data_IF_863698525211
#
_entry.id   IF_863698525211
#
_cell.length_a   1.000
_cell.length_b   1.000
_cell.length_c   1.000
_cell.angle_alpha   90.00
_cell.angle_beta   90.00
_cell.angle_gamma   90.00
#
_symmetry.space_group_name_H-M   'P 1'
#
loop_
_entity.id
_entity.type
_entity.pdbx_description
1 polymer ?
#
# COMPACT_ATOMS: atom_id res chain seq x y z
N UNK A 1 -24.47 -9.56 51.88
CA UNK A 1 -23.44 -9.37 51.22
C UNK A 1 -23.74 -8.52 50.49
N UNK A 2 -22.29 -7.51 50.05
CA UNK A 2 -21.81 -6.84 49.58
C UNK A 2 -21.74 -7.18 47.90
N UNK A 3 -22.38 -6.58 47.14
CA UNK A 3 -22.08 -6.46 46.00
C UNK A 3 -20.91 -5.98 45.31
N UNK A 4 -19.96 -6.79 44.66
CA UNK A 4 -18.95 -6.06 44.07
C UNK A 4 -19.33 -6.04 43.03
N UNK A 5 -19.18 -4.28 43.04
CA UNK A 5 -19.24 -3.44 41.83
C UNK A 5 -18.15 -3.78 40.68
N UNK A 6 -18.69 -3.87 39.26
CA UNK A 6 -17.92 -4.51 38.41
C UNK A 6 -16.70 -3.16 37.94
N UNK A 7 -15.55 -3.29 38.15
CA UNK A 7 -14.42 -2.67 37.77
C UNK A 7 -14.94 -1.67 35.93
N UNK A 8 -14.86 -0.67 36.38
CA UNK A 8 -15.21 0.30 34.97
C UNK A 8 -13.86 0.60 34.88
N UNK A 9 -13.79 0.36 33.07
CA UNK A 9 -12.46 0.85 32.59
C UNK A 9 -11.98 2.05 32.60
N UNK A 10 -11.07 2.58 33.15
CA UNK A 10 -10.49 4.19 32.92
C UNK A 10 -10.78 4.52 31.27
N UNK A 11 -11.55 5.80 32.12
CA UNK A 11 -11.87 6.36 30.63
C UNK A 11 -10.78 7.06 29.46
N UNK A 12 -9.81 7.03 29.82
CA UNK A 12 -7.92 7.31 29.69
C UNK A 12 -7.66 6.21 28.78
N UNK A 13 -8.12 5.02 28.90
CA UNK A 13 -8.14 4.22 28.45
C UNK A 13 -8.78 3.00 27.05
N UNK A 14 -9.79 3.94 26.93
CA UNK A 14 -10.63 3.65 25.94
C UNK A 14 -10.48 3.71 24.35
N UNK A 15 -9.88 2.23 23.77
CA UNK A 15 -9.38 2.83 22.40
C UNK A 15 -10.93 2.82 21.57
N UNK A 16 -11.68 3.39 21.87
CA UNK A 16 -12.98 4.53 21.13
C UNK A 16 -13.11 4.98 21.78
N UNK A 17 -13.83 6.26 21.29
CA UNK A 17 -14.31 7.68 21.65
C UNK A 17 -15.97 7.09 22.03
N UNK A 18 -16.05 7.76 23.08
CA UNK A 18 -17.44 7.30 23.92
C UNK A 18 -18.57 7.83 22.89
N UNK A 19 -18.45 8.24 21.93
CA UNK A 19 -19.67 8.63 20.98
C UNK A 19 -19.33 7.67 19.62
N UNK A 20 -18.65 6.84 19.92
CA UNK A 20 -18.17 6.30 18.25
C UNK A 20 -18.99 4.92 18.39
N UNK A 21 -19.90 4.56 17.24
CA UNK A 21 -20.29 3.79 16.69
C UNK A 21 -19.60 2.54 15.81
N UNK A 22 -19.41 1.53 16.31
CA UNK A 22 -17.84 0.75 15.72
C UNK A 22 -19.09 0.01 14.45
N UNK A 23 -20.23 -0.10 14.75
CA UNK A 23 -20.90 -0.92 13.57
C UNK A 23 -20.66 0.21 12.55
N UNK A 24 -21.22 1.24 12.78
CA UNK A 24 -21.37 2.44 11.53
C UNK A 24 -19.67 2.89 10.67
N UNK A 25 -18.84 2.26 11.50
CA UNK A 25 -17.65 2.70 11.27
C UNK A 25 -16.93 1.75 10.39
N UNK A 26 -17.26 0.35 11.28
CA UNK A 26 -16.65 -1.01 10.33
C UNK A 26 -17.03 -0.88 8.60
N UNK A 27 -16.75 -0.75 7.65
CA UNK A 27 -16.53 -0.77 6.25
C UNK A 27 -15.76 -2.34 5.69
N UNK A 28 -14.57 -2.82 6.41
CA UNK A 28 -14.25 -3.76 5.89
C UNK A 28 -14.81 -4.61 5.53
N UNK A 29 -14.20 -5.28 4.42
CA UNK A 29 -14.93 -6.67 3.71
C UNK A 29 -14.24 -7.48 3.31
N UNK A 30 -14.32 -8.58 3.67
CA UNK A 30 -12.92 -9.56 3.03
C UNK A 30 -14.09 -10.75 2.43
N UNK A 31 -13.83 -10.76 1.25
CA UNK A 31 -13.81 -12.46 0.08
C UNK A 31 -12.85 -13.01 -0.15
N UNK A 32 -12.46 -13.93 0.53
CA UNK A 32 -11.57 -15.18 0.19
C UNK A 32 -11.63 -15.01 -1.32
N UNK A 33 -10.43 -15.05 -1.84
CA UNK A 33 -10.61 -15.10 -3.50
C UNK A 33 -11.17 -14.14 -3.98
N UNK A 34 -11.24 -13.16 -3.70
CA UNK A 34 -12.40 -12.13 -4.43
C UNK A 34 -11.01 -10.71 -4.63
N UNK A 35 -12.48 -10.22 -2.92
CA UNK A 35 -11.30 -8.83 -2.63
C UNK A 35 -11.61 -8.96 -1.05
N UNK A 36 -10.29 -8.04 -0.65
CA UNK A 36 -10.28 -6.97 0.95
C UNK A 36 -10.47 -5.77 0.58
N UNK A 37 -11.29 -4.96 2.11
CA UNK A 37 -11.22 -3.84 1.66
C UNK A 37 -11.11 -3.41 3.24
N UNK A 38 -10.04 -2.76 3.26
CA UNK A 38 -9.62 -2.11 4.75
C UNK A 38 -9.55 -0.36 4.74
N UNK A 39 -10.57 -0.19 5.05
CA UNK A 39 -10.53 1.47 5.68
C UNK A 39 -9.71 1.85 6.70
N UNK A 40 -9.66 3.05 6.61
CA UNK A 40 -8.42 3.96 7.73
C UNK A 40 -8.74 3.26 9.09
N UNK A 41 -9.59 3.65 9.09
CA UNK A 41 -10.39 3.09 10.76
C UNK A 41 -10.58 2.14 11.39
N UNK A 42 -10.54 1.03 10.41
CA UNK A 42 -10.26 -0.26 10.46
C UNK A 42 -8.80 -1.01 10.51
N UNK A 43 -7.85 -0.23 10.26
CA UNK A 43 -6.46 -0.80 10.58
C UNK A 43 -6.02 -0.49 11.56
N UNK A 44 -5.57 -1.70 12.47
CA UNK A 44 -5.01 -1.95 14.05
C UNK A 44 -3.61 -2.05 13.92
N UNK A 45 -3.14 -1.85 14.93
CA UNK A 45 -1.72 -1.62 15.30
C UNK A 45 -1.22 -2.53 15.43
N UNK A 46 -0.36 -2.94 14.74
CA UNK A 46 0.97 -3.98 15.15
C UNK A 46 2.12 -3.60 15.40
N UNK A 47 3.29 -4.50 15.80
CA UNK A 47 4.67 -4.18 15.90
C UNK A 47 5.56 -4.93 15.36
N UNK A 48 5.98 -4.57 14.35
CA UNK A 48 7.35 -5.48 14.05
C UNK A 48 8.41 -5.34 14.57
N UNK A 49 9.72 -6.59 15.40
CA UNK A 49 10.72 -6.66 15.97
C UNK A 49 11.74 -5.11 16.00
N UNK A 50 12.10 -5.63 14.11
CA UNK A 50 13.00 -4.24 14.07
C UNK A 50 12.70 -2.85 13.62
N UNK A 51 11.46 -2.63 14.16
CA UNK A 51 11.02 -0.93 14.29
C UNK A 51 10.74 -0.77 15.60
N UNK A 52 11.27 1.02 15.68
CA UNK A 52 11.43 1.56 17.13
C UNK A 52 10.25 3.33 16.70
N UNK A 53 9.78 3.59 17.73
CA UNK A 53 8.99 4.32 17.44
C UNK A 53 7.83 4.87 16.02
N UNK A 54 7.29 3.62 16.10
CA UNK A 54 6.61 2.82 14.85
C UNK A 54 5.58 2.13 14.57
N UNK A 55 4.57 3.12 14.43
CA UNK A 55 3.34 2.52 14.30
C UNK A 55 3.21 1.85 12.88
N UNK A 56 3.03 0.39 13.07
CA UNK A 56 2.79 -0.80 12.29
C UNK A 56 1.16 -0.91 11.72
N UNK A 57 0.31 -1.16 10.52
CA UNK A 57 -0.42 -1.50 10.40
C UNK A 57 -0.23 -2.20 8.97
N UNK A 58 -0.96 -3.40 9.26
CA UNK A 58 -0.81 -4.61 8.23
C UNK A 58 -2.03 -4.26 7.39
N UNK A 59 -1.63 -4.33 6.04
CA UNK A 59 -2.65 -4.09 4.97
C UNK A 59 -2.89 -5.10 3.92
N UNK A 60 -1.79 -6.53 4.02
CA UNK A 60 -2.01 -7.09 3.22
C UNK A 60 -0.91 -8.33 3.52
N UNK A 61 -0.38 -9.66 3.46
CA UNK A 61 0.05 -10.45 3.56
C UNK A 61 -0.22 -12.04 3.12
N UNK A 62 0.32 -13.03 2.59
CA UNK A 62 0.56 -13.75 2.20
C UNK A 62 -0.22 -14.79 2.95
N UNK A 63 -0.32 -15.04 4.40
CA UNK A 63 -1.78 -15.71 4.95
C UNK A 63 -3.14 -15.42 4.70
N UNK A 64 -2.99 -13.86 4.06
CA UNK A 64 -4.21 -13.59 3.65
C UNK A 64 -4.37 -13.86 1.88
N UNK A 65 -3.60 -14.28 1.27
CA UNK A 65 -3.41 -15.48 -0.40
C UNK A 65 -3.06 -14.02 -0.99
N UNK A 66 -2.00 -13.24 -0.49
CA UNK A 66 -1.54 -12.16 -1.16
C UNK A 66 -0.34 -12.69 -1.60
N UNK A 67 0.70 -12.60 -2.57
CA UNK A 67 2.34 -12.74 -3.10
C UNK A 67 3.16 -11.96 -2.37
N UNK A 68 2.77 -10.97 -2.39
CA UNK A 68 3.54 -9.97 -1.10
C UNK A 68 2.84 -9.75 0.46
N UNK A 69 3.83 -9.01 0.69
CA UNK A 69 3.48 -8.08 2.11
C UNK A 69 3.06 -6.52 1.90
N UNK A 70 2.16 -6.20 2.63
CA UNK A 70 2.00 -4.45 2.24
C UNK A 70 1.60 -4.35 3.45
N UNK A 71 2.20 -3.00 3.98
CA UNK A 71 2.00 -2.09 5.33
C UNK A 71 2.13 -0.90 5.39
N UNK A 72 1.14 0.04 5.91
CA UNK A 72 1.39 1.21 6.23
C UNK A 72 2.03 1.46 7.81
N UNK A 73 2.65 2.38 7.36
CA UNK A 73 4.30 2.58 8.64
C UNK A 73 3.57 4.34 8.72
N UNK A 74 3.59 4.07 10.73
CA UNK A 74 3.66 5.77 10.77
C UNK A 74 5.03 6.13 11.26
N UNK A 75 5.87 6.56 11.08
CA UNK A 75 7.46 7.02 12.01
C UNK A 75 6.59 8.33 12.41
N UNK A 76 7.00 8.37 14.24
CA UNK A 76 7.18 9.58 14.66
C UNK A 76 8.66 10.13 14.63
N UNK A 77 9.16 11.17 14.95
CA UNK A 77 10.40 11.87 15.15
C UNK A 77 11.18 11.08 15.22
N UNK A 78 12.40 10.65 14.53
CA UNK A 78 13.32 9.60 14.98
C UNK A 78 13.16 7.87 15.13
N UNK A 79 11.36 7.64 14.59
CA UNK A 79 11.26 6.72 13.98
C UNK A 79 11.87 5.78 13.31
N UNK A 80 12.56 4.58 13.51
CA UNK A 80 13.00 3.81 11.98
C UNK A 80 13.16 2.68 12.27
N UNK A 81 14.08 1.95 11.63
CA UNK A 81 14.19 0.79 11.62
C UNK A 81 15.85 0.56 12.52
N UNK A 82 15.78 -0.62 13.29
CA UNK A 82 17.19 -0.80 14.60
C UNK A 82 18.48 -1.33 13.67
N UNK A 83 17.78 -2.17 12.43
CA UNK A 83 18.99 -2.90 11.89
C UNK A 83 18.69 -2.72 10.21
N UNK A 84 19.64 -3.01 9.62
CA UNK A 84 19.64 -3.14 8.36
C UNK A 84 18.53 -4.33 7.93
N UNK A 85 18.09 -4.19 6.95
CA UNK A 85 17.33 -5.17 5.92
C UNK A 85 18.14 -5.88 5.02
N UNK A 86 18.47 -6.96 5.00
CA UNK A 86 19.15 -7.67 3.46
C UNK A 86 18.63 -8.88 3.39
N UNK A 87 17.33 -9.41 3.04
CA UNK A 87 16.96 -10.55 2.28
C UNK A 87 16.81 -10.68 0.95
N UNK A 88 15.99 -11.37 0.79
CA UNK A 88 15.71 -12.26 -0.16
C UNK A 88 14.77 -11.62 -0.97
N UNK A 89 14.14 -10.81 -0.52
CA UNK A 89 12.83 -9.61 -0.73
C UNK A 89 13.26 -8.62 -1.69
N UNK A 90 12.38 -7.82 -2.77
CA UNK A 90 12.52 -7.31 -2.86
C UNK A 90 11.06 -6.26 -2.12
N UNK A 91 12.02 -4.94 -2.35
CA UNK A 91 11.03 -3.71 -1.21
C UNK A 91 10.47 -2.68 -2.26
N UNK A 92 9.56 -2.17 -1.82
CA UNK A 92 9.12 -0.46 -2.65
C UNK A 92 8.80 -0.09 -1.53
N UNK A 93 8.54 1.47 -1.03
CA UNK A 93 7.85 2.33 0.03
C UNK A 93 8.23 3.40 -1.41
N UNK A 94 7.08 3.68 -0.58
CA UNK A 94 6.19 5.72 -1.32
C UNK A 94 5.81 6.34 -0.22
N UNK A 95 6.23 7.35 -0.05
CA UNK A 95 6.07 8.43 1.07
C UNK A 95 4.20 9.10 1.16
N UNK A 96 3.57 9.32 1.79
CA UNK A 96 1.97 9.19 1.89
C UNK A 96 1.81 10.51 2.24
N UNK A 97 3.10 10.90 3.30
CA UNK A 97 3.75 12.32 3.71
C UNK A 97 4.26 12.74 5.36
N UNK A 98 5.14 13.73 4.87
CA UNK A 98 6.18 13.82 5.67
C UNK A 98 7.54 13.47 4.56
N UNK A 99 8.57 12.91 5.18
CA UNK A 99 9.56 12.62 4.56
C UNK A 99 10.39 11.04 4.76
N UNK A 100 11.28 10.65 4.73
CA UNK A 100 12.29 9.66 4.89
C UNK A 100 12.82 9.41 4.50
N UNK A 101 14.01 9.03 5.39
CA UNK A 101 15.42 8.83 5.07
C UNK A 101 15.78 7.20 4.74
N UNK A 102 16.38 7.09 3.31
CA UNK A 102 16.85 5.33 3.23
C UNK A 102 18.27 4.92 3.42
N UNK A 103 19.12 4.69 4.15
CA UNK A 103 19.75 3.95 4.47
C UNK A 103 20.66 3.15 3.77
N UNK A 104 21.10 3.40 2.94
CA UNK A 104 21.80 1.96 2.06
C UNK A 104 23.36 1.47 2.21
N UNK A 105 24.08 2.00 3.67
CA UNK A 105 25.38 1.98 4.21
C UNK A 105 26.30 2.75 3.75
N UNK A 106 26.69 3.29 2.45
CA UNK A 106 28.07 4.54 1.84
C UNK A 106 26.76 5.43 1.70
N UNK A 107 25.73 5.63 1.25
CA UNK A 107 24.84 6.96 0.93
C UNK A 107 22.94 6.89 1.88
N UNK A 108 23.19 7.91 2.19
CA UNK A 108 21.49 8.19 2.14
C UNK A 108 20.84 8.84 1.40
N UNK A 109 19.49 8.39 0.92
CA UNK A 109 18.89 8.94 -0.18
C UNK A 109 17.39 9.38 1.00
N UNK A 110 17.07 10.70 0.40
CA UNK A 110 16.20 11.65 1.21
C UNK A 110 15.15 11.05 0.12
N UNK A 111 13.96 11.14 0.84
CA UNK A 111 12.45 10.89 -0.35
C UNK A 111 11.22 11.60 0.71
N UNK A 112 10.76 12.68 0.00
CA UNK A 112 9.91 14.08 0.44
C UNK A 112 8.48 12.96 0.29
N UNK A 113 7.24 13.40 0.32
CA UNK A 113 6.09 13.29 -0.05
C UNK A 113 6.11 12.71 -1.10
N UNK A 114 5.51 11.99 -1.79
CA UNK A 114 5.36 11.86 -3.29
C UNK A 114 6.92 11.10 -3.36
N UNK A 115 7.37 10.65 -3.05
CA UNK A 115 9.12 10.32 -3.10
C UNK A 115 8.46 8.82 -3.06
N UNK A 116 9.53 7.51 -3.53
CA UNK A 116 9.77 6.29 -3.91
C UNK A 116 10.98 6.14 -4.13
N UNK A 117 10.55 5.11 -3.62
CA UNK A 117 12.48 4.06 -3.31
C UNK A 117 11.84 2.81 -3.67
N UNK A 118 12.27 1.87 -5.06
CA UNK A 118 12.50 0.36 -5.00
C UNK A 118 13.92 -0.19 -4.99
N UNK A 119 14.42 -1.42 -4.07
CA UNK A 119 15.14 -1.73 -3.47
C UNK A 119 15.01 -3.38 -3.84
N UNK A 120 16.18 -3.63 -4.92
CA UNK A 120 15.71 -5.39 -5.02
C UNK A 120 16.38 -6.17 -4.02
N UNK A 121 16.36 -7.35 -4.44
CA UNK A 121 16.54 -8.43 -3.18
C UNK A 121 17.97 -8.57 -2.87
N UNK A 122 18.45 -8.31 -1.85
CA UNK A 122 19.60 -8.56 -1.52
C UNK A 122 20.61 -7.58 -1.36
N UNK A 123 19.47 -6.39 -1.38
CA UNK A 123 20.00 -4.86 -1.11
C UNK A 123 19.66 -4.53 0.34
N UNK A 124 21.10 -4.38 1.02
CA UNK A 124 20.88 -4.08 2.34
C UNK A 124 20.64 -2.51 2.42
N UNK A 125 19.57 -1.95 3.60
CA UNK A 125 18.94 -0.39 3.74
C UNK A 125 18.51 -0.88 5.27
N UNK A 126 18.23 0.50 5.03
CA UNK A 126 17.15 0.76 6.39
C UNK A 126 16.30 2.04 6.57
N UNK A 127 14.97 2.23 7.01
CA UNK A 127 14.43 3.52 6.89
C UNK A 127 14.72 4.04 8.08
N UNK A 128 14.47 5.27 8.33
CA UNK A 128 14.44 6.80 9.56
C UNK A 128 13.98 7.63 9.24
N UNK A 129 13.27 8.21 10.07
CA UNK A 129 12.03 9.33 9.67
C UNK A 129 13.66 10.62 10.87
N UNK A 130 13.79 11.45 10.07
CA UNK A 130 14.53 12.23 10.43
C UNK A 130 14.51 13.94 10.55
N UNK A 131 12.81 13.81 10.27
CA UNK A 131 12.02 15.07 10.19
C UNK A 131 11.63 14.96 11.16
N UNK A 132 11.16 16.42 11.74
CA UNK A 132 11.03 16.94 12.81
C UNK A 132 9.10 16.34 13.01
N UNK A 133 8.46 16.14 11.91
CA UNK A 133 7.09 16.24 11.74
C UNK A 133 6.72 14.35 11.76
N UNK A 134 5.92 14.03 11.89
CA UNK A 134 5.20 12.04 11.96
C UNK A 134 4.95 11.74 9.80
N UNK A 135 5.90 10.70 9.92
CA UNK A 135 6.10 10.58 8.46
C UNK A 135 5.20 8.95 7.88
N UNK A 136 4.14 9.00 7.17
CA UNK A 136 3.14 7.65 6.81
C UNK A 136 4.47 8.01 5.56
N UNK A 137 4.42 6.11 5.53
CA UNK A 137 4.42 5.69 4.36
C UNK A 137 4.20 4.27 4.14
N UNK A 138 3.69 3.86 2.61
CA UNK A 138 3.43 2.68 1.95
C UNK A 138 4.66 1.67 2.06
N UNK A 139 4.79 0.27 2.57
CA UNK A 139 5.99 -0.36 2.49
C UNK A 139 5.24 -2.07 1.68
N UNK A 140 5.96 -2.20 0.90
CA UNK A 140 5.83 -3.18 0.53
C UNK A 140 6.96 -4.37 0.08
N UNK A 141 6.91 -5.33 0.21
CA UNK A 141 7.46 -6.41 0.12
C UNK A 141 7.42 -7.72 -0.48
N UNK A 142 8.08 -8.63 -1.73
CA UNK A 142 7.65 -9.35 -2.41
C UNK A 142 9.06 -10.10 -2.57
N UNK A 143 8.53 -11.52 -2.59
CA UNK A 143 9.90 -12.37 -2.86
C UNK A 143 10.00 -12.37 -4.58
N UNK A 144 11.38 -12.13 -4.91
CA UNK A 144 12.15 -12.10 -5.94
C UNK A 144 12.24 -13.28 -6.83
N UNK A 145 11.08 -13.23 -8.03
CA UNK A 145 10.99 -14.31 -8.70
C UNK A 145 12.21 -14.11 -9.89
N UNK A 146 13.39 -14.58 -9.92
CA UNK A 146 14.49 -14.25 -11.25
C UNK A 146 13.97 -14.84 -12.58
N UNK A 147 14.27 -13.97 -13.40
CA UNK A 147 14.18 -14.58 -14.77
C UNK A 147 15.76 -14.61 -15.88
N UNK A 148 15.93 -15.73 -15.66
CA UNK A 148 17.36 -16.18 -15.79
C UNK A 148 18.20 -15.35 -15.39
N UNK A 149 19.57 -14.21 -16.24
CA UNK A 149 20.39 -13.68 -15.43
C UNK A 149 19.68 -11.88 -15.32
N UNK A 150 18.35 -11.66 -15.44
CA UNK A 150 17.83 -10.45 -15.78
C UNK A 150 17.87 -10.21 -13.94
N UNK A 151 18.32 -8.71 -13.76
CA UNK A 151 18.16 -8.00 -12.32
C UNK A 151 17.84 -7.41 -12.43
N UNK A 152 16.62 -6.56 -11.74
CA UNK A 152 16.31 -4.95 -11.62
C UNK A 152 17.36 -4.21 -11.11
N UNK A 153 17.23 -3.06 -11.02
CA UNK A 153 18.30 -1.90 -10.50
C UNK A 153 17.61 -1.33 -9.92
N UNK A 154 18.07 -0.80 -8.80
CA UNK A 154 17.17 0.43 -7.40
C UNK A 154 16.93 1.45 -8.21
N UNK A 155 15.71 1.99 -7.71
CA UNK A 155 15.30 3.34 -7.94
C UNK A 155 14.88 4.35 -6.80
N UNK A 156 15.64 5.51 -6.37
CA UNK A 156 15.50 6.49 -5.92
C UNK A 156 14.65 7.41 -6.62
N UNK A 157 13.48 7.95 -6.64
CA UNK A 157 12.81 9.04 -7.69
C UNK A 157 12.04 10.16 -6.51
N UNK A 158 11.04 10.68 -7.12
CA UNK A 158 9.99 11.50 -6.72
C UNK A 158 8.58 11.22 -8.07
N UNK A 159 7.18 11.12 -7.43
CA UNK A 159 6.25 10.94 -8.64
C UNK A 159 5.74 12.05 -9.54
N UNK A 160 6.20 13.41 -9.01
CA UNK A 160 6.38 14.49 -10.48
C UNK A 160 7.40 14.29 -11.19
N UNK A 161 8.70 13.70 -10.94
CA UNK A 161 9.53 13.14 -12.38
C UNK A 161 8.98 11.87 -13.16
N UNK A 162 8.32 11.52 -13.10
CA UNK A 162 7.84 10.33 -13.74
C UNK A 162 6.70 11.04 -15.08
N UNK A 163 6.87 10.81 -15.99
CA UNK A 163 6.27 10.82 -16.84
C UNK A 163 5.08 10.33 -16.70
N UNK A 164 3.99 10.88 -17.74
CA UNK A 164 1.81 10.42 -17.46
C UNK A 164 2.14 9.95 -18.68
N UNK A 165 1.12 8.92 -18.82
CA UNK A 165 0.78 7.87 -19.65
C UNK A 165 -0.41 8.51 -19.82
N UNK A 166 -1.18 8.77 -21.17
CA UNK A 166 -2.29 9.53 -21.03
C UNK A 166 -2.96 8.48 -21.92
N UNK A 167 -4.21 7.79 -21.45
CA UNK A 167 -5.02 6.50 -21.16
C UNK A 167 -6.36 6.96 -21.90
N UNK A 168 -6.67 6.27 -22.66
CA UNK A 168 -8.54 6.88 -23.18
C UNK A 168 -9.13 7.32 -22.48
N UNK A 169 -9.26 7.49 -20.76
CA UNK A 169 -10.02 8.07 -19.70
C UNK A 169 -9.31 8.69 -18.51
N UNK A 170 -8.18 7.75 -18.47
CA UNK A 170 -7.57 8.20 -17.17
C UNK A 170 -5.89 8.61 -17.73
N UNK A 171 -5.38 9.02 -16.45
CA UNK A 171 -3.55 9.48 -16.91
C UNK A 171 -3.33 8.09 -15.68
N UNK A 172 -2.22 8.02 -16.00
CA UNK A 172 -1.33 6.70 -15.34
C UNK A 172 0.17 7.09 -15.29
N UNK A 173 0.77 6.78 -14.14
CA UNK A 173 2.66 6.85 -13.90
C UNK A 173 2.93 5.51 -13.70
N UNK A 174 3.79 4.84 -14.67
CA UNK A 174 4.65 3.95 -13.91
C UNK A 174 5.74 4.07 -13.22
N UNK A 175 5.75 3.80 -12.09
CA UNK A 175 6.74 4.64 -11.56
C UNK A 175 8.11 3.50 -11.18
N UNK A 176 7.87 1.94 -11.45
CA UNK A 176 8.45 1.09 -11.80
C UNK A 176 8.42 0.73 -13.62
N UNK A 177 9.77 1.20 -13.91
CA UNK A 177 9.70 0.72 -15.64
C UNK A 177 9.76 -0.80 -15.97
N UNK A 178 8.76 -1.41 -15.50
CA UNK A 178 8.40 -2.92 -15.65
C UNK A 178 8.06 -3.11 -17.44
N UNK A 179 7.44 -2.26 -18.02
CA UNK A 179 6.82 -3.14 -19.82
C UNK A 179 7.87 -2.65 -20.34
N UNK A 180 9.55 -2.05 -20.37
CA UNK A 180 10.54 -2.05 -21.12
C UNK A 180 11.56 -2.97 -20.64
N UNK A 181 10.94 -3.27 -18.87
CA UNK A 181 12.35 -4.60 -18.36
C UNK A 181 11.86 -5.48 -17.57
N UNK A 182 12.22 -6.46 -18.13
CA UNK A 182 11.45 -7.36 -17.56
C UNK A 182 12.10 -8.04 -16.42
N UNK A 183 13.35 -7.34 -15.85
CA UNK A 183 14.12 -8.00 -14.60
C UNK A 183 13.10 -7.49 -13.23
N UNK A 184 12.36 -6.60 -14.03
CA UNK A 184 11.14 -6.01 -12.69
C UNK A 184 10.20 -7.06 -12.56
N UNK A 185 9.75 -7.40 -11.65
CA UNK A 185 8.31 -8.86 -11.09
C UNK A 185 7.58 -8.10 -10.58
N UNK A 186 7.43 -6.68 -10.08
CA UNK A 186 6.78 -5.88 -9.50
C UNK A 186 6.66 -4.78 -10.08
N UNK A 187 5.33 -4.23 -10.01
CA UNK A 187 4.80 -2.71 -10.57
C UNK A 187 4.30 -1.92 -9.32
N UNK A 188 4.73 -0.46 -9.75
CA UNK A 188 3.46 0.38 -9.01
C UNK A 188 3.16 1.70 -9.96
N UNK A 189 1.56 1.45 -9.67
CA UNK A 189 1.05 2.95 -10.76
C UNK A 189 0.43 3.48 -9.84
N UNK A 190 0.40 4.78 -10.67
CA UNK A 190 -0.37 5.50 -9.66
C UNK A 190 -1.27 5.95 -11.07
N UNK A 191 -2.30 5.79 -10.80
CA UNK A 191 -3.55 6.38 -11.78
C UNK A 191 -4.44 7.72 -11.08
N UNK A 192 -4.97 8.36 -12.30
CA UNK A 192 -5.83 9.44 -11.90
C UNK A 192 -6.71 9.82 -12.91
N UNK A 193 -7.83 10.14 -12.61
CA UNK A 193 -9.23 9.77 -13.06
C UNK A 193 -9.80 11.39 -12.54
N UNK A 194 -10.19 11.82 -13.60
CA UNK A 194 -11.25 13.30 -13.37
C UNK A 194 -12.40 12.97 -12.44
N UNK A 195 -13.10 14.02 -11.97
CA UNK A 195 -14.49 14.32 -11.12
C UNK A 195 -15.42 12.84 -12.43
N UNK A 196 -16.08 11.95 -11.82
CA UNK A 196 -17.22 11.22 -13.10
C UNK A 196 -16.56 10.22 -14.06
N UNK A 197 -15.21 10.21 -14.16
CA UNK A 197 -14.44 9.87 -15.42
C UNK A 197 -14.68 8.05 -14.71
N UNK A 198 -14.83 7.09 -15.66
CA UNK A 198 -14.67 5.85 -15.45
C UNK A 198 -13.58 4.91 -16.19
N UNK A 199 -12.93 3.90 -15.83
CA UNK A 199 -12.17 2.91 -17.11
C UNK A 199 -13.21 3.12 -17.99
N UNK A 200 -14.53 2.47 -18.37
CA UNK A 200 -14.88 2.22 -19.34
C UNK A 200 -15.54 1.20 -19.68
N UNK A 201 -14.44 0.27 -19.38
CA UNK A 201 -14.65 -1.33 -19.49
C UNK A 201 -14.81 -1.96 -17.95
N UNK A 202 -14.96 -3.13 -18.01
CA UNK A 202 -14.62 -4.46 -16.83
C UNK A 202 -13.06 -5.25 -17.81
N UNK A 203 -12.28 -5.43 -16.55
CA UNK A 203 -10.81 -6.18 -16.99
C UNK A 203 -11.10 -7.14 -16.19
N UNK A 204 -10.00 -8.24 -16.90
CA UNK A 204 -9.84 -9.43 -15.96
C UNK A 204 -8.25 -9.84 -16.19
N UNK A 205 -7.41 -9.90 -15.24
CA UNK A 205 -5.90 -10.44 -15.56
C UNK A 205 -5.41 -11.10 -14.65
N UNK A 206 -4.05 -11.97 -14.75
CA UNK A 206 -3.42 -13.01 -13.95
C UNK A 206 -2.91 -12.20 -12.75
N UNK A 207 -2.71 -10.69 -12.63
CA UNK A 207 -2.44 -10.08 -11.42
C UNK A 207 -3.13 -10.22 -10.53
N UNK A 208 -2.29 -9.70 -9.13
CA UNK A 208 -3.13 -8.87 -8.04
C UNK A 208 -3.05 -7.99 -7.93
N UNK A 209 -3.58 -7.17 -6.94
CA UNK A 209 -3.59 -5.94 -6.61
C UNK A 209 -3.43 -5.65 -5.59
N UNK A 210 -2.70 -4.72 -4.88
CA UNK A 210 -2.64 -3.87 -3.78
C UNK A 210 -2.76 -2.34 -3.84
N UNK A 211 -3.68 -1.65 -3.77
CA UNK A 211 -4.39 -0.93 -4.19
C UNK A 211 -4.79 0.12 -2.95
N UNK A 212 -4.01 1.73 -2.74
CA UNK A 212 -4.66 2.60 -1.68
C UNK A 212 -5.28 3.85 -2.24
N UNK A 213 -6.17 4.40 -2.10
CA UNK A 213 -6.63 5.63 -2.26
C UNK A 213 -6.44 6.86 -1.81
N UNK A 214 -5.24 7.40 -2.77
CA UNK A 214 -5.02 8.75 -2.30
C UNK A 214 -5.58 9.73 -2.17
N UNK A 215 -6.60 9.98 -2.99
CA UNK A 215 -7.47 11.07 -2.86
C UNK A 215 -8.73 10.85 -3.39
N UNK A 216 -9.97 11.55 -3.34
CA UNK A 216 -11.20 11.29 -3.70
C UNK A 216 -12.12 10.49 -3.20
N UNK A 217 -13.03 9.84 -4.23
CA UNK A 217 -13.98 8.74 -3.96
C UNK A 217 -14.02 8.10 -5.31
N UNK A 218 -14.30 6.78 -4.68
CA UNK A 218 -14.65 6.03 -6.42
C UNK A 218 -15.44 4.83 -6.01
N UNK A 219 -16.35 4.54 -6.68
CA UNK A 219 -16.92 3.10 -7.00
C UNK A 219 -16.08 2.18 -7.46
N UNK A 220 -15.86 0.99 -6.74
CA UNK A 220 -15.13 -0.33 -7.57
C UNK A 220 -16.15 -1.32 -8.08
N UNK A 221 -16.09 -1.53 -9.38
CA UNK A 221 -16.95 -2.95 -9.58
C UNK A 221 -16.34 -4.07 -9.47
N UNK A 222 -16.39 -5.17 -8.49
CA UNK A 222 -15.31 -6.45 -8.35
C UNK A 222 -16.85 -7.40 -8.20
N UNK A 223 -16.49 -8.26 -9.34
CA UNK A 223 -16.99 -9.79 -9.76
C UNK A 223 -18.42 -9.74 -9.17
N UNK A 224 -19.39 -8.40 -10.19
CA UNK A 224 -20.65 -8.14 -9.88
C UNK A 224 -21.17 -7.51 -8.75
N UNK A 225 -20.12 -6.91 -8.10
CA UNK A 225 -20.41 -6.10 -6.88
C UNK A 225 -20.03 -4.53 -6.72
N UNK A 226 -20.40 -3.88 -6.30
CA UNK A 226 -20.13 -2.30 -6.07
C UNK A 226 -19.84 -1.90 -4.46
N UNK A 227 -18.39 -1.55 -4.88
CA UNK A 227 -17.33 -1.61 -3.54
C UNK A 227 -17.11 0.04 -3.74
N UNK A 228 -17.88 1.54 -2.23
CA UNK A 228 -17.79 2.31 -1.96
C UNK A 228 -16.18 2.46 -1.50
N UNK A 229 -15.48 3.26 -2.31
CA UNK A 229 -13.98 3.25 -1.28
C UNK A 229 -14.16 5.13 -1.63
N UNK A 230 -12.92 5.22 -0.57
CA UNK A 230 -12.60 6.83 -0.45
C UNK A 230 -11.11 7.10 -0.10
N UNK A 231 -10.53 8.56 -0.04
CA UNK A 231 -9.71 8.63 0.36
C UNK A 231 -8.89 7.79 1.68
N UNK A 232 -7.77 7.21 1.78
CA UNK A 232 -6.81 6.37 2.45
C UNK A 232 -7.66 5.20 2.97
N UNK A 233 -8.51 4.36 2.12
CA UNK A 233 -8.97 3.33 2.18
C UNK A 233 -7.93 2.21 0.82
N UNK A 234 -7.65 0.96 1.69
CA UNK A 234 -7.27 0.08 1.19
C UNK A 234 -7.86 -1.10 -0.05
N UNK A 235 -7.69 -1.66 -0.73
CA UNK A 235 -8.24 -2.59 -1.46
C UNK A 235 -7.29 -3.79 -2.03
N UNK A 236 -7.41 -4.95 -1.53
CA UNK A 236 -6.49 -6.12 -2.40
C UNK A 236 -7.23 -6.50 -3.45
N UNK A 237 -7.28 -6.87 -4.14
CA UNK A 237 -8.06 -7.93 -5.64
C UNK A 237 -6.93 -9.18 -5.67
N UNK A 238 -7.49 -9.82 -5.58
CA UNK A 238 -6.90 -11.44 -6.29
C UNK A 238 -6.61 -11.56 -7.99
N UNK A 239 -6.00 -12.50 -8.33
CA UNK A 239 -5.95 -12.56 -9.45
C UNK A 239 -7.04 -13.00 -10.26
N UNK A 240 -7.59 -13.07 -11.41
CA UNK A 240 -8.13 -12.82 -12.54
C UNK A 240 -10.16 -12.10 -11.37
N UNK A 241 -10.00 -11.32 -10.95
CA UNK A 241 -11.49 -10.93 -10.35
C UNK A 241 -12.04 -9.69 -11.37
N UNK A 242 -13.36 -10.10 -11.79
CA UNK A 242 -13.17 -8.55 -12.74
C UNK A 242 -13.48 -7.57 -11.78
N UNK A 243 -13.10 -6.47 -12.64
CA UNK A 243 -12.77 -4.56 -12.36
C UNK A 243 -12.91 -4.02 -12.86
N UNK A 244 -13.37 -2.92 -12.56
CA UNK A 244 -13.40 -1.19 -13.23
C UNK A 244 -13.75 -0.73 -12.04
N UNK A 245 -13.28 0.75 -12.54
CA UNK A 245 -13.28 1.72 -11.46
C UNK A 245 -14.17 3.28 -12.27
N UNK A 246 -14.68 3.57 -11.09
CA UNK A 246 -15.44 4.95 -11.26
C UNK A 246 -14.50 5.55 -10.21
N UNK A 247 -14.50 6.94 -10.50
CA UNK A 247 -13.87 8.25 -9.90
C UNK A 247 -15.59 8.89 -9.12
N UNK A 248 -15.94 8.87 -8.25
CA UNK A 248 -16.96 9.51 -7.98
C UNK A 248 -17.15 10.64 -7.08
N UNK A 249 -18.36 11.64 -6.89
CA UNK A 249 -18.23 13.18 -6.36
C UNK A 249 -17.71 13.65 -7.31
N UNK A 250 -16.89 15.14 -6.70
CA UNK A 250 -16.73 16.40 -7.10
C UNK A 250 -15.51 16.81 -7.46
N UNK A 251 -14.38 15.42 -6.58
CA UNK A 251 -13.09 16.08 -6.89
C UNK A 251 -12.47 14.56 -8.06
N UNK A 252 -11.48 14.48 -8.42
CA UNK A 252 -10.82 13.89 -9.00
C UNK A 252 -10.49 12.56 -7.96
N UNK A 253 -10.44 11.35 -8.36
CA UNK A 253 -10.05 10.23 -7.69
C UNK A 253 -8.28 9.70 -8.08
N UNK A 254 -7.36 9.49 -7.05
CA UNK A 254 -6.53 9.17 -7.34
C UNK A 254 -5.74 7.97 -6.35
N UNK A 255 -4.90 6.83 -7.23
CA UNK A 255 -4.45 5.90 -6.82
C UNK A 255 -3.43 5.49 -6.58
N UNK A 256 -2.54 4.50 -5.92
CA UNK A 256 -1.43 3.71 -6.21
C UNK A 256 -2.14 2.64 -5.95
N UNK A 257 -1.19 1.86 -6.69
CA UNK A 257 -1.57 0.18 -7.29
C UNK A 257 -0.55 -0.40 -7.44
N UNK A 258 -0.15 -1.38 -6.92
CA UNK A 258 0.64 -2.57 -6.91
C UNK A 258 -0.11 -3.72 -7.39
N UNK A 259 0.81 -4.19 -8.30
CA UNK A 259 0.67 -5.69 -9.23
C UNK A 259 1.78 -5.99 -9.04
N UNK A 260 1.91 -7.96 -9.23
CA UNK A 260 2.77 -8.56 -9.86
C UNK A 260 2.79 -8.44 -11.67
N UNK A 261 4.42 -8.60 -11.97
CA UNK A 261 4.89 -8.75 -13.47
C UNK A 261 5.23 -9.48 -13.79
N UNK A 262 5.36 -9.57 -15.26
CA UNK A 262 6.47 -10.05 -16.05
C UNK A 262 6.66 -11.78 -15.58
N UNK A 263 5.93 -12.13 -14.80
CA UNK A 263 5.89 -13.05 -14.52
C UNK A 263 4.75 -14.23 -15.06
N UNK A 264 4.36 -15.49 -15.05
CA UNK A 264 3.35 -16.37 -15.25
C UNK A 264 2.67 -16.93 -13.75
N UNK A 265 1.63 -17.24 -13.52
CA UNK A 265 0.68 -17.40 -12.91
C UNK A 265 1.09 -18.79 -12.17
N UNK A 266 1.41 -18.80 -10.91
CA UNK A 266 2.07 -19.85 -10.00
C UNK A 266 0.60 -20.01 -9.04
N UNK A 267 -0.02 -21.17 -8.73
CA UNK A 267 -0.89 -21.75 -8.37
C UNK A 267 -0.38 -22.60 -7.27
N UNK A 268 0.59 -22.43 -6.89
CA UNK A 268 1.52 -23.34 -5.73
C UNK A 268 1.90 -22.57 -4.52
N UNK A 269 0.85 -21.31 -4.24
CA UNK A 269 1.21 -20.19 -3.66
C UNK A 269 0.14 -20.29 -2.52
#
# INVERSE_FOLDING_TARGET
MVQKSTPKMPEDKRYIPKDADIFSRCRSIHKPGLYLLIPEANRVPSALPNFKDTVIKVLMTPRLGARFTQYELDFQPGGRMEKLVDDEFEHFIYVLRGGLTIDIGAEKKELEEGGFAFMPADMAYRFENLYDGDTRALWTKQRFQPLENLRPEPIFSHEADVEYIVEDTYLEQHLIPYDDNMAYDMAFNRLWFEAGVTFGFVETHIMEHGLYLLEGRGIYYLNNEYVEMQADDYLYMYPFVPQSFAATGWTEGRYLLNKDVNRDYDDRY
#
